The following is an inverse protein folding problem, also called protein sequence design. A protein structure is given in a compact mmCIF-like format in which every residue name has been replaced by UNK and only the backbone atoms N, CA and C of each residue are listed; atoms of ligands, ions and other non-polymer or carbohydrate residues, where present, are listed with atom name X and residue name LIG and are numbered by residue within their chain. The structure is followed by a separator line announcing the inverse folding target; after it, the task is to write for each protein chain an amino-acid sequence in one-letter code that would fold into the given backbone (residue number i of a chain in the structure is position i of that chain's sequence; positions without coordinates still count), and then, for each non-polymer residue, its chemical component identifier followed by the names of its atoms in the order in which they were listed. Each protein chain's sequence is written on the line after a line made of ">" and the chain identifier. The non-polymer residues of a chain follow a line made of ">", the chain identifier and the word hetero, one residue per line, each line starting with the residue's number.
data_IF_838098701198
#
_entry.id   IF_838098701198
#
_cell.length_a   1.000
_cell.length_b   1.000
_cell.length_c   1.000
_cell.angle_alpha   90.00
_cell.angle_beta   90.00
_cell.angle_gamma   90.00
#
_symmetry.space_group_name_H-M   'P 1'
#
loop_
_entity.id
_entity.type
_entity.pdbx_description
1 polymer ?
#
# COMPACT_ATOMS: atom_id res chain seq x y z
N UNK A 1 -2.94 26.78 6.21
CA UNK A 1 -2.83 25.18 7.38
C UNK A 1 -1.69 24.58 6.96
N UNK A 2 -0.71 24.01 7.59
CA UNK A 2 0.52 23.29 7.10
C UNK A 2 0.21 22.24 7.37
N UNK A 3 0.79 21.44 6.11
CA UNK A 3 0.15 19.85 5.53
C UNK A 3 1.70 19.39 6.47
N UNK A 4 0.92 18.57 7.65
CA UNK A 4 2.00 17.78 7.98
C UNK A 4 2.62 16.47 7.43
N UNK A 5 3.59 16.16 7.66
CA UNK A 5 3.88 14.96 6.80
C UNK A 5 4.66 13.69 7.79
N UNK A 6 5.35 12.59 7.00
CA UNK A 6 5.77 11.58 7.59
C UNK A 6 7.03 11.41 6.46
N UNK A 7 8.24 10.99 7.63
CA UNK A 7 9.40 10.25 7.11
C UNK A 7 9.32 9.09 6.19
N UNK A 8 9.25 8.14 5.20
CA UNK A 8 9.34 7.44 4.54
C UNK A 8 10.01 6.25 4.06
N UNK A 9 10.75 6.04 4.12
CA UNK A 9 11.88 4.97 3.66
C UNK A 9 11.38 3.30 3.47
N UNK A 10 12.20 3.00 2.26
CA UNK A 10 12.12 1.46 2.15
C UNK A 10 13.23 0.95 2.72
N UNK A 11 13.01 -0.13 3.39
CA UNK A 11 14.27 -1.11 4.14
C UNK A 11 15.43 -1.09 3.78
N UNK A 12 15.52 -1.30 2.29
CA UNK A 12 16.75 -1.31 1.39
C UNK A 12 17.22 0.29 0.83
N UNK A 13 16.89 1.34 1.53
CA UNK A 13 17.22 2.60 1.86
C UNK A 13 18.93 2.70 2.20
N UNK A 14 19.38 3.75 2.30
CA UNK A 14 20.47 4.03 2.69
C UNK A 14 20.59 4.35 4.51
N UNK A 15 19.68 5.43 4.21
CA UNK A 15 19.46 5.64 6.21
C UNK A 15 18.81 4.17 6.48
N UNK A 16 18.29 3.71 5.70
CA UNK A 16 17.58 2.03 6.45
C UNK A 16 18.40 0.97 6.67
N UNK A 17 19.15 1.12 5.63
CA UNK A 17 20.64 -0.10 6.13
C UNK A 17 21.42 0.47 7.15
N UNK A 18 22.45 1.91 6.96
CA UNK A 18 22.90 2.89 8.01
C UNK A 18 22.51 2.08 9.15
N UNK A 19 21.23 2.74 9.54
CA UNK A 19 20.35 2.52 10.71
C UNK A 19 20.26 0.86 11.82
N UNK A 20 20.64 -0.46 10.47
CA UNK A 20 20.17 -2.01 10.87
C UNK A 20 21.70 -2.22 11.46
N UNK A 21 22.59 -1.62 10.54
CA UNK A 21 24.06 -1.03 10.99
C UNK A 21 24.60 -0.89 11.98
N UNK A 22 23.78 0.12 12.23
CA UNK A 22 23.99 0.89 13.80
C UNK A 22 23.46 0.31 15.10
N UNK A 23 22.13 -0.57 14.88
CA UNK A 23 22.26 -1.06 16.03
C UNK A 23 22.91 -2.64 16.55
N UNK A 24 23.50 -3.34 15.11
CA UNK A 24 24.17 -4.15 15.48
C UNK A 24 25.53 -4.34 15.08
N UNK A 25 26.25 -4.41 16.47
CA UNK A 25 27.54 -4.10 16.08
C UNK A 25 28.79 -5.42 15.55
N UNK A 26 28.02 -6.38 15.38
CA UNK A 26 28.81 -7.46 14.36
C UNK A 26 28.27 -7.81 13.20
N UNK A 27 27.52 -6.97 12.96
CA UNK A 27 26.54 -6.99 11.25
C UNK A 27 27.88 -6.71 10.61
N UNK A 28 28.19 -7.51 9.52
CA UNK A 28 29.16 -7.20 8.00
C UNK A 28 28.31 -6.66 7.25
N UNK A 29 28.97 -5.52 6.46
CA UNK A 29 28.40 -4.44 4.94
C UNK A 29 28.21 -6.00 4.60
N UNK A 30 27.36 -6.56 3.83
CA UNK A 30 27.32 -7.25 2.66
C UNK A 30 26.92 -6.51 1.30
N UNK A 31 25.68 -5.70 1.42
CA UNK A 31 25.84 -4.96 0.30
C UNK A 31 25.62 -3.53 0.30
N UNK A 32 26.11 -2.51 -0.74
CA UNK A 32 25.85 -1.04 -0.74
C UNK A 32 25.44 -0.52 -1.48
N UNK A 33 24.79 -1.26 -2.79
CA UNK A 33 23.81 -0.80 -3.58
C UNK A 33 22.24 -0.53 -2.89
N UNK A 34 21.62 0.57 -2.45
CA UNK A 34 20.77 1.15 -2.35
C UNK A 34 19.71 0.62 -3.17
N UNK A 35 18.59 -0.15 -2.96
CA UNK A 35 17.24 -0.43 -3.79
C UNK A 35 16.31 0.16 -3.15
N UNK A 36 16.02 0.48 -2.10
CA UNK A 36 15.31 1.39 -1.04
C UNK A 36 14.84 3.18 -1.76
N UNK A 37 13.76 3.72 -2.20
CA UNK A 37 13.46 5.36 -1.73
C UNK A 37 13.63 5.61 -0.92
N UNK A 38 13.28 6.86 -0.52
CA UNK A 38 13.44 7.86 0.59
C UNK A 38 12.17 9.00 0.41
N UNK A 39 11.57 9.95 1.56
CA UNK A 39 11.49 10.56 0.70
C UNK A 39 9.83 11.35 2.21
N UNK A 40 9.34 12.01 1.93
CA UNK A 40 7.57 12.32 2.69
C UNK A 40 6.42 11.74 2.60
N UNK A 41 5.45 11.16 2.97
CA UNK A 41 4.29 11.17 2.94
C UNK A 41 3.91 11.97 3.72
N UNK A 42 2.56 12.54 3.29
CA UNK A 42 1.61 13.42 3.88
C UNK A 42 0.84 12.31 4.75
N UNK A 43 0.33 13.21 6.23
CA UNK A 43 0.18 12.40 7.34
C UNK A 43 -1.28 12.41 7.22
N UNK A 44 -1.66 10.75 7.09
CA UNK A 44 -3.27 10.23 6.86
C UNK A 44 -4.43 10.40 7.94
N UNK A 45 -3.57 10.68 9.48
CA UNK A 45 -3.79 10.59 10.74
C UNK A 45 -3.79 9.27 11.03
N UNK A 46 -5.18 8.56 12.25
CA UNK A 46 -5.67 7.78 12.81
C UNK A 46 -5.04 6.25 11.59
N UNK A 47 -4.30 5.21 12.23
CA UNK A 47 -4.34 4.00 11.17
C UNK A 47 -5.69 3.50 12.12
N UNK A 48 -6.35 3.43 13.24
CA UNK A 48 -7.81 2.73 13.15
C UNK A 48 -8.71 3.30 12.33
N UNK A 49 -8.96 4.27 11.98
CA UNK A 49 -9.61 4.88 11.05
C UNK A 49 -9.18 4.79 9.76
N UNK A 50 -8.35 4.75 9.45
CA UNK A 50 -7.81 4.08 7.94
C UNK A 50 -8.15 2.31 7.61
N UNK A 51 -8.22 1.60 8.42
CA UNK A 51 -8.44 0.63 8.52
C UNK A 51 -9.58 0.18 8.66
N UNK A 52 -10.82 0.58 9.21
CA UNK A 52 -12.39 1.16 9.22
C UNK A 52 -12.55 1.21 7.76
N UNK A 53 -11.80 2.27 7.06
CA UNK A 53 -12.25 2.60 5.94
C UNK A 53 -11.97 1.74 4.66
N UNK A 54 -10.65 0.83 4.67
CA UNK A 54 -10.74 -0.17 4.08
C UNK A 54 -11.71 -1.26 3.93
N UNK A 55 -12.15 -1.64 5.55
CA UNK A 55 -12.36 -2.72 5.78
C UNK A 55 -14.58 -3.10 5.02
N UNK A 56 -14.65 -1.26 5.04
CA UNK A 56 -15.90 -0.74 4.40
C UNK A 56 -16.36 -0.69 2.65
N UNK A 57 -14.94 -0.58 2.74
CA UNK A 57 -14.66 -0.30 1.33
C UNK A 57 -14.59 -1.80 0.80
N UNK A 58 -13.89 -2.77 1.51
CA UNK A 58 -13.90 -4.07 0.80
C UNK A 58 -15.37 -4.95 1.07
N UNK A 59 -16.23 -4.75 1.97
CA UNK A 59 -17.00 -5.27 2.36
C UNK A 59 -18.08 -4.33 1.00
N UNK A 60 -18.20 -3.18 0.54
CA UNK A 60 -18.77 -3.06 -0.62
C UNK A 60 -18.60 -3.70 -2.02
N UNK A 61 -17.28 -3.80 -1.96
CA UNK A 61 -16.54 -5.02 -3.13
C UNK A 61 -17.10 -6.16 -3.17
N UNK A 62 -17.47 -6.68 -2.05
CA UNK A 62 -17.67 -8.25 -1.83
C UNK A 62 -19.34 -7.89 -2.40
N UNK A 63 -19.86 -7.07 -2.34
CA UNK A 63 -21.28 -6.87 -2.93
C UNK A 63 -21.69 -6.92 -4.20
N UNK A 64 -20.41 -6.10 -5.16
CA UNK A 64 -20.34 -6.05 -6.72
C UNK A 64 -19.74 -7.73 -6.74
N UNK A 65 -19.00 -8.49 -6.54
CA UNK A 65 -18.99 -9.82 -6.40
C UNK A 65 -19.59 -10.71 -6.25
N UNK A 66 -20.96 -10.66 -5.42
CA UNK A 66 -22.03 -11.62 -5.21
C UNK A 66 -21.34 -13.26 -3.91
N UNK A 67 -20.41 -12.02 -3.39
CA UNK A 67 -19.76 -12.71 -2.33
C UNK A 67 -20.09 -12.45 -1.01
N UNK A 68 -20.09 -13.47 -0.15
CA UNK A 68 -20.29 -13.06 1.69
C UNK A 68 -19.58 -13.39 2.15
N UNK A 69 -17.82 -14.00 1.55
CA UNK A 69 -17.03 -14.44 2.05
C UNK A 69 -15.61 -14.18 1.28
N UNK A 70 -14.49 -14.21 2.09
CA UNK A 70 -13.29 -14.17 1.48
C UNK A 70 -13.28 -15.46 0.30
N UNK A 71 -13.13 -17.06 0.26
CA UNK A 71 -13.35 -17.86 -0.29
C UNK A 71 -14.21 -17.96 -1.47
N UNK A 72 -15.41 -16.92 -1.30
CA UNK A 72 -16.58 -17.32 -2.01
C UNK A 72 -15.88 -15.54 -3.07
N UNK A 73 -14.87 -14.65 -2.66
CA UNK A 73 -14.68 -13.78 -3.44
C UNK A 73 -13.74 -14.72 -3.98
N UNK A 74 -12.42 -15.16 -4.01
CA UNK A 74 -11.91 -15.85 -5.10
C UNK A 74 -12.36 -16.17 -6.13
N UNK A 75 -13.68 -17.06 -5.37
CA UNK A 75 -14.52 -18.40 -6.42
C UNK A 75 -15.22 -17.47 -7.42
N UNK A 76 -16.18 -16.71 -7.08
CA UNK A 76 -17.03 -15.57 -7.73
C UNK A 76 -16.76 -14.68 -8.84
N UNK A 77 -15.64 -14.26 -8.13
CA UNK A 77 -14.82 -12.60 -8.61
C UNK A 77 -14.54 -12.84 -10.64
N UNK A 78 -15.36 -12.37 -11.46
CA UNK A 78 -15.09 -11.92 -12.73
C UNK A 78 -14.38 -10.71 -13.05
N UNK A 79 -12.71 -10.96 -13.49
CA UNK A 79 -12.22 -9.66 -13.90
C UNK A 79 -12.28 -9.32 -15.62
N UNK A 80 -12.60 -8.02 -15.31
CA UNK A 80 -12.95 -7.19 -16.97
C UNK A 80 -11.06 -6.62 -16.83
N UNK A 81 -10.60 -6.72 -18.13
CA UNK A 81 -9.12 -6.51 -18.58
C UNK A 81 -9.29 -4.90 -19.21
N UNK A 82 -9.18 -3.75 -18.60
CA UNK A 82 -9.21 -2.22 -19.23
C UNK A 82 -7.97 -2.32 -19.94
N UNK A 83 -7.91 -1.37 -21.20
CA UNK A 83 -6.45 -0.31 -21.74
C UNK A 83 -6.59 0.10 -20.63
N UNK A 84 -5.49 1.47 -20.89
CA UNK A 84 -5.37 2.46 -19.90
C UNK A 84 -5.95 3.57 -20.25
N UNK A 85 -6.25 3.83 -21.47
CA UNK A 85 -6.99 5.24 -21.83
C UNK A 85 -8.27 4.73 -21.44
N UNK A 86 -9.20 4.01 -20.90
CA UNK A 86 -10.47 3.34 -21.38
C UNK A 86 -10.75 3.40 -19.98
N UNK A 87 -9.93 3.24 -18.67
CA UNK A 87 -9.85 3.47 -16.94
C UNK A 87 -10.69 4.34 -16.33
N UNK A 88 -10.85 5.57 -17.08
CA UNK A 88 -11.57 6.86 -16.57
C UNK A 88 -13.57 6.53 -16.95
N UNK A 89 -13.74 5.60 -18.30
CA UNK A 89 -14.64 5.87 -18.62
C UNK A 89 -15.45 4.80 -18.60
N UNK A 90 -15.17 3.18 -17.84
CA UNK A 90 -15.76 2.39 -17.36
C UNK A 90 -15.98 2.86 -15.97
N UNK A 91 -15.91 3.52 -14.92
CA UNK A 91 -16.26 4.02 -14.02
C UNK A 91 -17.51 4.53 -13.47
N UNK A 92 -18.56 5.13 -15.04
CA UNK A 92 -19.60 6.05 -15.09
C UNK A 92 -20.34 5.03 -15.94
N UNK A 93 -19.98 3.52 -16.33
CA UNK A 93 -20.64 2.68 -17.01
C UNK A 93 -21.25 1.91 -16.34
N UNK A 94 -20.74 1.60 -14.84
CA UNK A 94 -21.40 0.45 -14.13
C UNK A 94 -21.92 1.47 -12.73
#
# INVERSE_FOLDING_TARGET
>A
GGSVYKPYRGMASISAIELRYAVDRYSRRTKQVAEGIEGLVPYKGSVYKIVQEIIEALKAGFGYAGASNIEELWRKTVFIRTKPRDSRDIIQKI
#
